data_IF_796237166856
#
_entry.id   IF_796237166856
#
_cell.length_a   1.000
_cell.length_b   1.000
_cell.length_c   1.000
_cell.angle_alpha   90.00
_cell.angle_beta   90.00
_cell.angle_gamma   90.00
#
_symmetry.space_group_name_H-M   'P 1'
#
loop_
_entity.id
_entity.type
_entity.pdbx_description
1 polymer ?
#
# COMPACT_ATOMS: atom_id res chain seq x y z
N UNK A 1 61.59 4.40 13.25
CA UNK A 1 61.21 4.52 12.00
C UNK A 1 61.57 3.47 10.48
N UNK A 2 61.22 2.39 10.55
CA UNK A 2 61.61 1.54 9.82
C UNK A 2 60.94 1.83 8.52
N UNK A 3 61.60 2.81 7.58
CA UNK A 3 61.39 3.32 6.21
C UNK A 3 60.44 2.02 5.42
N UNK A 4 59.89 0.97 5.98
CA UNK A 4 58.79 0.26 4.73
C UNK A 4 57.69 0.36 5.94
N UNK A 5 57.47 0.84 7.09
CA UNK A 5 56.22 1.40 7.81
C UNK A 5 55.75 2.74 7.02
N UNK A 6 54.41 2.29 6.79
CA UNK A 6 53.90 3.40 5.34
C UNK A 6 51.85 3.47 6.67
N UNK A 7 51.81 2.66 6.91
CA UNK A 7 50.55 3.15 8.02
C UNK A 7 50.52 2.45 9.06
N UNK A 8 49.47 3.12 10.15
CA UNK A 8 50.01 2.66 11.59
C UNK A 8 48.12 3.04 12.09
N UNK A 9 47.34 2.34 12.27
CA UNK A 9 46.18 2.00 11.71
C UNK A 9 45.50 2.42 13.39
N UNK A 10 46.16 1.73 14.31
CA UNK A 10 45.90 1.66 15.60
C UNK A 10 46.16 2.92 16.24
N UNK A 11 47.51 3.41 15.96
CA UNK A 11 48.82 4.71 16.41
C UNK A 11 49.33 3.83 17.99
N UNK A 12 49.09 2.59 17.93
CA UNK A 12 50.15 1.79 18.83
C UNK A 12 51.46 1.98 19.03
N UNK A 13 51.94 2.77 17.69
CA UNK A 13 53.41 2.77 17.47
C UNK A 13 54.17 1.45 16.53
N UNK A 14 53.77 0.76 16.52
CA UNK A 14 53.85 -0.52 15.01
C UNK A 14 53.14 -0.27 13.56
N UNK A 15 53.98 0.09 12.74
CA UNK A 15 52.71 -0.03 11.41
C UNK A 15 52.54 -1.25 11.74
N UNK A 16 51.08 -0.95 10.52
CA UNK A 16 50.21 -2.55 10.19
C UNK A 16 51.42 -3.35 9.32
N UNK A 17 52.17 -3.31 8.55
CA UNK A 17 53.32 -4.10 8.18
C UNK A 17 53.86 -5.14 8.86
N UNK A 18 54.04 -4.91 10.37
CA UNK A 18 54.82 -5.59 11.36
C UNK A 18 53.46 -5.88 12.38
N UNK A 19 52.60 -5.21 12.35
CA UNK A 19 51.47 -5.66 13.19
C UNK A 19 50.42 -6.71 12.87
N UNK A 20 49.95 -7.77 13.99
CA UNK A 20 48.98 -8.29 13.55
C UNK A 20 47.61 -8.37 13.69
N UNK A 21 47.40 -7.23 14.56
CA UNK A 21 46.10 -6.59 14.88
C UNK A 21 46.42 -5.06 14.61
N UNK A 22 45.60 -4.56 13.82
CA UNK A 22 46.09 -3.45 12.45
C UNK A 22 44.93 -2.30 13.58
N UNK A 23 44.27 -2.71 14.15
CA UNK A 23 42.85 -1.77 14.46
C UNK A 23 43.00 -1.96 16.10
N UNK A 24 43.59 -2.89 16.41
CA UNK A 24 43.60 -2.99 18.18
C UNK A 24 42.45 -3.89 18.71
N UNK A 25 41.65 -3.97 18.18
CA UNK A 25 40.13 -4.40 18.33
C UNK A 25 40.49 -5.81 19.49
N UNK A 26 41.35 -6.56 19.10
CA UNK A 26 41.16 -7.79 19.55
C UNK A 26 41.42 -9.13 18.79
N UNK A 27 40.97 -8.68 17.96
CA UNK A 27 41.03 -9.79 16.86
C UNK A 27 42.15 -10.06 15.33
N UNK A 28 43.05 -10.96 15.52
CA UNK A 28 44.05 -11.12 14.79
C UNK A 28 43.39 -10.56 13.50
N UNK A 29 44.17 -9.89 12.05
CA UNK A 29 44.09 -9.46 10.82
C UNK A 29 43.92 -10.98 10.17
N UNK A 30 44.53 -12.10 10.20
CA UNK A 30 44.69 -13.04 9.65
C UNK A 30 43.00 -13.63 9.71
N UNK A 31 42.19 -13.72 10.91
CA UNK A 31 40.83 -14.04 11.52
C UNK A 31 39.87 -12.45 11.13
N UNK A 32 40.42 -11.52 10.78
CA UNK A 32 38.96 -10.32 11.19
C UNK A 32 38.79 -10.01 9.38
N UNK A 33 37.57 -10.41 9.21
CA UNK A 33 37.27 -9.46 7.56
C UNK A 33 37.67 -8.14 8.15
N UNK A 34 37.69 -7.54 8.59
CA UNK A 34 37.52 -5.93 8.18
C UNK A 34 39.08 -5.39 9.31
N UNK A 35 40.41 -5.61 9.14
CA UNK A 35 41.19 -5.29 9.80
C UNK A 35 41.79 -4.37 10.52
N UNK A 36 41.37 -2.93 9.62
CA UNK A 36 41.56 -1.60 9.66
C UNK A 36 40.33 -0.78 10.54
N UNK A 37 39.01 -1.80 10.77
CA UNK A 37 38.13 -1.33 11.42
C UNK A 37 37.54 -1.59 12.41
N UNK A 38 38.25 -1.28 13.60
CA UNK A 38 37.87 -1.98 14.61
C UNK A 38 36.79 -1.63 15.76
N UNK A 39 35.68 -1.50 15.16
CA UNK A 39 33.99 -1.71 14.85
C UNK A 39 32.89 -2.95 14.01
N UNK A 40 34.46 -4.21 13.65
CA UNK A 40 33.79 -4.96 12.60
C UNK A 40 34.77 -5.93 12.73
N UNK A 41 34.17 -7.00 13.08
CA UNK A 41 35.44 -8.17 12.89
C UNK A 41 34.87 -9.59 12.33
N UNK A 42 33.71 -9.93 11.83
CA UNK A 42 32.62 -10.54 11.13
C UNK A 42 32.00 -10.22 9.66
N UNK A 43 32.15 -10.58 8.81
CA UNK A 43 31.38 -10.37 7.54
C UNK A 43 30.53 -11.80 7.31
N UNK A 44 29.58 -11.94 8.10
CA UNK A 44 28.85 -14.00 7.85
C UNK A 44 28.64 -14.74 6.56
N UNK A 45 27.83 -13.49 5.57
CA UNK A 45 27.61 -14.03 4.43
C UNK A 45 28.84 -13.24 3.54
N UNK A 46 29.28 -12.59 3.77
CA UNK A 46 30.44 -12.29 2.42
C UNK A 46 30.13 -11.28 1.61
N UNK A 47 28.91 -10.32 1.72
CA UNK A 47 28.71 -9.40 0.78
C UNK A 47 29.69 -7.79 1.16
N UNK A 48 30.04 -7.79 2.55
CA UNK A 48 31.20 -6.84 2.55
C UNK A 48 30.76 -5.48 3.45
N UNK A 49 29.65 -6.16 4.12
CA UNK A 49 29.21 -5.14 5.34
C UNK A 49 29.78 -5.80 6.50
N UNK A 50 30.03 -5.26 7.25
CA UNK A 50 30.30 -5.98 8.76
C UNK A 50 28.84 -6.54 9.31
N UNK A 51 29.05 -7.75 10.51
CA UNK A 51 28.05 -8.28 10.68
C UNK A 51 27.23 -7.56 12.07
N UNK A 52 28.25 -6.15 12.48
CA UNK A 52 27.54 -4.96 13.56
C UNK A 52 26.65 -4.17 12.60
N UNK A 53 26.86 -3.60 11.38
CA UNK A 53 26.32 -2.84 10.48
C UNK A 53 25.80 -3.26 9.95
N UNK A 54 25.43 -4.55 9.48
CA UNK A 54 24.22 -5.08 8.92
C UNK A 54 23.24 -5.42 9.55
N UNK A 55 21.75 -5.33 9.38
CA UNK A 55 20.84 -5.64 9.66
C UNK A 55 20.15 -7.00 9.49
N UNK A 56 20.85 -7.34 8.10
CA UNK A 56 20.99 -9.06 8.11
C UNK A 56 22.03 -9.99 7.77
N UNK A 57 23.00 -10.02 8.62
CA UNK A 57 24.17 -10.76 8.43
C UNK A 57 24.44 -12.20 8.04
N UNK A 58 23.49 -13.07 7.71
CA UNK A 58 23.34 -13.90 6.87
C UNK A 58 22.36 -14.57 5.32
N UNK A 59 22.54 -12.81 5.12
CA UNK A 59 21.84 -13.04 3.46
C UNK A 59 22.60 -11.57 2.59
N UNK A 60 23.10 -12.33 1.84
CA UNK A 60 24.08 -10.86 1.31
C UNK A 60 23.66 -10.19 0.07
N UNK A 61 22.15 -10.11 0.09
CA UNK A 61 21.56 -9.88 -0.71
C UNK A 61 20.49 -8.67 -0.55
N UNK A 62 20.75 -8.71 1.18
CA UNK A 62 20.12 -7.28 2.05
C UNK A 62 21.13 -7.02 3.08
N UNK A 63 20.46 -5.63 3.31
CA UNK A 63 21.84 -5.07 4.62
C UNK A 63 21.35 -3.90 5.73
N UNK A 64 20.05 -3.50 5.10
CA UNK A 64 19.06 -2.46 5.58
C UNK A 64 17.90 -2.85 5.75
N UNK A 65 16.86 -2.11 6.35
CA UNK A 65 15.85 -2.17 6.73
C UNK A 65 14.96 -1.21 7.26
N UNK A 66 14.59 -0.48 6.33
CA UNK A 66 14.59 0.98 6.55
C UNK A 66 13.53 1.37 7.43
N UNK A 67 12.25 0.68 7.41
CA UNK A 67 11.14 0.78 8.23
C UNK A 67 11.00 -0.10 9.18
N UNK A 68 12.01 -0.88 9.47
CA UNK A 68 12.03 -2.23 10.52
C UNK A 68 10.97 -3.66 10.53
N UNK A 69 10.38 -3.41 9.47
CA UNK A 69 9.01 -4.87 9.15
C UNK A 69 10.06 -6.42 9.14
N UNK A 70 11.47 -6.18 8.95
CA UNK A 70 12.23 -7.51 8.92
C UNK A 70 12.03 -7.87 7.32
N UNK A 71 11.59 -7.36 6.34
CA UNK A 71 12.03 -7.74 4.80
C UNK A 71 12.92 -6.35 4.87
N UNK A 72 14.41 -6.74 4.21
CA UNK A 72 15.27 -6.15 4.00
C UNK A 72 14.96 -4.79 2.58
N UNK A 73 15.46 -3.82 2.48
CA UNK A 73 15.11 -3.09 1.88
C UNK A 73 15.05 -2.99 -0.26
N UNK A 74 15.94 -4.74 -0.61
CA UNK A 74 15.92 -4.91 -1.78
C UNK A 74 14.84 -5.82 -1.76
N UNK A 75 14.01 -6.41 -1.32
CA UNK A 75 12.89 -7.13 -1.23
C UNK A 75 12.12 -6.70 -1.15
N UNK A 76 11.78 -5.30 -0.20
CA UNK A 76 10.64 -4.58 0.27
C UNK A 76 10.34 -4.14 -1.31
N UNK A 77 8.87 -4.40 -1.79
CA UNK A 77 8.68 -3.51 -2.47
C UNK A 77 7.92 -1.94 -1.85
N UNK A 78 7.52 -2.24 -0.39
CA UNK A 78 7.41 -0.64 0.33
C UNK A 78 8.36 -0.45 1.29
N UNK A 79 10.05 0.11 1.31
CA UNK A 79 10.59 0.21 2.56
C UNK A 79 10.19 1.23 2.70
N UNK A 80 9.27 2.07 3.53
CA UNK A 80 9.41 2.86 4.81
C UNK A 80 7.78 2.72 5.09
N UNK A 81 7.16 1.66 5.32
CA UNK A 81 5.77 1.35 5.16
C UNK A 81 6.10 -0.12 6.38
N UNK A 82 6.49 -0.17 7.58
CA UNK A 82 6.11 -1.25 8.37
C UNK A 82 4.95 -2.26 8.68
N UNK A 83 3.59 -1.85 7.51
CA UNK A 83 2.63 -2.50 7.15
C UNK A 83 3.03 -3.21 5.88
N UNK A 84 3.37 -3.35 5.08
CA UNK A 84 3.38 -3.67 3.60
C UNK A 84 4.53 -3.86 2.75
N UNK A 85 5.07 -4.93 2.27
CA UNK A 85 5.53 -5.54 1.72
C UNK A 85 6.01 -6.26 0.54
N UNK A 86 5.35 -6.27 0.10
CA UNK A 86 4.47 -6.95 -0.87
C UNK A 86 3.63 -6.63 -1.93
N UNK A 87 3.33 -6.51 -3.18
CA UNK A 87 2.83 -6.12 -4.36
C UNK A 87 2.76 -6.58 -5.01
N UNK A 88 1.63 -7.89 -4.78
CA UNK A 88 1.71 -9.21 -5.96
C UNK A 88 1.28 -8.72 -7.76
N UNK A 89 0.35 -7.80 -7.76
CA UNK A 89 0.06 -7.29 -8.64
C UNK A 89 0.15 -6.29 -9.47
N UNK A 90 1.06 -5.47 -8.65
CA UNK A 90 1.82 -4.27 -9.24
C UNK A 90 1.01 -3.13 -8.73
N UNK A 91 -0.20 -2.69 -8.28
CA UNK A 91 -1.46 -1.70 -8.43
C UNK A 91 -0.71 -0.98 -7.88
N UNK A 92 0.40 -0.74 -6.70
CA UNK A 92 0.77 0.38 -5.92
C UNK A 92 -0.28 0.17 -4.62
N UNK A 93 -0.68 -0.68 -4.28
CA UNK A 93 -1.50 -0.83 -2.72
C UNK A 93 -0.62 -2.32 -3.01
N UNK A 94 -0.42 -2.76 -1.36
CA UNK A 94 0.27 -3.37 -0.55
C UNK A 94 -0.99 -4.27 -0.36
N UNK A 95 -0.03 -5.53 -0.72
CA UNK A 95 -1.00 -6.82 -0.40
C UNK A 95 -1.88 -7.01 1.23
N UNK A 96 -1.42 -6.78 2.20
CA UNK A 96 -2.26 -6.22 3.60
C UNK A 96 -3.06 -4.93 3.37
N UNK A 97 -3.09 -4.37 2.58
CA UNK A 97 -4.47 -3.49 2.46
C UNK A 97 -5.14 -3.64 1.58
N UNK A 98 -4.49 -4.25 0.43
CA UNK A 98 -5.32 -4.84 -0.94
C UNK A 98 -6.35 -5.55 -0.68
N UNK A 99 -7.86 -5.62 -0.62
CA UNK A 99 -8.63 -7.00 -0.65
C UNK A 99 -8.55 -7.51 -1.98
N UNK A 100 -7.83 -7.40 -2.83
CA UNK A 100 -7.91 -8.24 -4.22
C UNK A 100 -6.73 -8.02 -4.17
N UNK A 101 -5.44 -9.05 -3.73
CA UNK A 101 -3.79 -8.38 -4.06
C UNK A 101 -3.66 -9.53 -5.70
N UNK A 102 -4.35 -9.95 -6.26
CA UNK A 102 -4.20 -10.25 -7.34
C UNK A 102 -4.63 -9.52 -8.53
N UNK A 103 -5.28 -8.81 -8.57
CA UNK A 103 -6.09 -7.84 -9.55
C UNK A 103 -6.10 -6.62 -9.49
N UNK A 104 -5.09 -6.34 -9.94
CA UNK A 104 -4.65 -4.64 -10.23
C UNK A 104 -5.99 -3.92 -10.45
N UNK A 105 -6.58 -4.04 -11.24
CA UNK A 105 -8.10 -3.10 -11.07
C UNK A 105 -9.37 -3.34 -10.11
N UNK A 106 -8.64 -3.84 -8.94
CA UNK A 106 -9.54 -3.70 -7.57
C UNK A 106 -8.82 -3.61 -6.78
N UNK A 107 -9.13 -2.97 -5.29
CA UNK A 107 -8.38 -2.74 -4.33
C UNK A 107 -9.48 -2.50 -3.21
N UNK A 108 -10.47 -2.14 -3.25
CA UNK A 108 -11.33 -1.81 -2.55
C UNK A 108 -12.66 -2.71 -2.96
N UNK A 109 -12.75 -3.59 -1.61
CA UNK A 109 -14.52 -4.26 -1.33
C UNK A 109 -14.99 -3.61 -0.28
N UNK A 110 -15.98 -2.68 -0.45
CA UNK A 110 -16.68 -1.71 0.33
C UNK A 110 -18.08 -2.36 1.63
N UNK A 111 -18.84 -3.32 0.84
CA UNK A 111 -19.44 -3.83 1.32
C UNK A 111 -19.04 -5.31 1.57
N UNK A 112 -17.77 -6.05 1.37
CA UNK A 112 -16.88 -7.21 1.64
C UNK A 112 -18.06 -8.13 1.03
N UNK A 113 -18.42 -8.67 0.56
CA UNK A 113 -19.23 -9.30 -0.92
C UNK A 113 -18.30 -10.01 -1.89
N UNK A 114 -16.72 -9.95 -1.91
CA UNK A 114 -16.19 -10.32 -2.82
C UNK A 114 -16.17 -10.01 -4.09
N UNK A 115 -17.00 -9.08 -4.39
CA UNK A 115 -16.74 -8.22 -5.64
C UNK A 115 -16.15 -7.03 -5.44
N UNK A 116 -15.01 -6.79 -6.66
CA UNK A 116 -14.34 -5.28 -5.98
C UNK A 116 -15.51 -4.00 -6.43
N UNK A 117 -15.00 -3.04 -5.65
CA UNK A 117 -15.78 -1.58 -6.02
C UNK A 117 -15.74 -1.24 -7.62
N UNK A 118 -14.86 -1.60 -8.74
CA UNK A 118 -15.12 -1.52 -10.49
C UNK A 118 -15.69 -2.43 -10.57
N UNK A 119 -16.24 -3.26 -10.20
CA UNK A 119 -16.98 -4.64 -10.79
C UNK A 119 -18.21 -4.66 -10.28
N UNK A 120 -18.75 -3.66 -8.89
CA UNK A 120 -19.55 -3.94 -8.59
C UNK A 120 -20.83 -2.76 -8.97
N UNK A 121 -22.01 -3.16 -9.43
CA UNK A 121 -22.97 -1.97 -9.54
C UNK A 121 -23.66 -1.15 -8.20
N UNK A 122 -23.29 -2.05 -7.27
CA UNK A 122 -23.76 -1.38 -5.81
C UNK A 122 -22.45 -1.85 -4.95
N UNK A 123 -21.41 -1.31 -5.13
CA UNK A 123 -20.13 -1.09 -3.78
C UNK A 123 -20.66 -1.15 -2.74
N UNK A 124 -21.76 -0.59 -2.16
CA UNK A 124 -22.37 -0.39 -0.48
C UNK A 124 -23.31 -1.75 -0.02
N UNK A 125 -24.03 -2.27 -1.02
CA UNK A 125 -24.54 -3.06 -0.60
C UNK A 125 -24.78 -5.05 -1.19
N UNK A 126 -23.88 -5.73 0.28
CA UNK A 126 -23.59 -6.98 0.00
C UNK A 126 -24.40 -7.91 -0.90
N UNK A 127 -25.96 -7.72 -0.96
CA UNK A 127 -26.79 -8.71 -1.38
C UNK A 127 -26.91 -8.18 -2.95
N UNK A 128 -26.54 -7.10 -3.63
CA UNK A 128 -26.52 -6.98 -4.85
C UNK A 128 -24.81 -6.78 -5.60
N UNK A 129 -25.35 -7.24 -6.77
CA UNK A 129 -23.64 -6.90 -7.37
C UNK A 129 -23.97 -6.64 -9.06
N UNK A 130 -25.15 -6.65 -9.22
CA UNK A 130 -25.70 -6.37 -10.49
C UNK A 130 -26.54 -5.87 -11.09
N UNK A 131 -26.87 -5.20 -11.91
CA UNK A 131 -27.68 -4.39 -12.37
C UNK A 131 -28.21 -4.17 -13.68
N UNK A 132 -27.97 -5.80 -14.26
CA UNK A 132 -28.58 -6.14 -15.88
C UNK A 132 -29.15 -5.34 -16.61
N UNK A 133 -30.32 -4.39 -16.17
CA UNK A 133 -31.16 -3.69 -17.45
C UNK A 133 -30.98 -1.81 -16.90
N UNK A 134 -29.99 -1.93 -16.07
CA UNK A 134 -29.54 -0.74 -15.69
C UNK A 134 -29.89 0.60 -14.94
N UNK A 135 -30.98 -0.31 -14.04
CA UNK A 135 -32.29 0.68 -13.46
C UNK A 135 -32.33 1.05 -12.32
N UNK A 136 -30.84 0.92 -12.12
CA UNK A 136 -30.40 0.97 -10.36
C UNK A 136 -30.86 0.57 -9.36
N UNK A 137 -31.90 -0.81 -9.49
CA UNK A 137 -32.54 -1.85 -9.07
C UNK A 137 -31.51 -3.15 -8.97
N UNK A 138 -30.70 -3.80 -8.28
CA UNK A 138 -29.96 -4.78 -8.68
C UNK A 138 -30.60 -6.23 -8.72
N UNK A 139 -30.18 -6.63 -9.10
CA UNK A 139 -30.71 -8.20 -9.88
C UNK A 139 -31.54 -8.84 -8.73
N UNK A 140 -30.83 -9.04 -7.38
CA UNK A 140 -31.02 -10.13 -6.16
C UNK A 140 -32.61 -9.28 -5.80
N UNK A 141 -33.32 -8.09 -6.26
CA UNK A 141 -34.05 -7.69 -5.48
C UNK A 141 -34.96 -7.73 -6.95
N UNK A 142 -34.95 -7.50 -7.75
CA UNK A 142 -35.67 -8.00 -8.53
C UNK A 142 -36.23 -9.20 -8.90
N UNK A 143 -35.72 -10.42 -8.88
CA UNK A 143 -35.74 -11.61 -7.87
C UNK A 143 -37.68 -11.64 -6.97
N UNK A 144 -38.09 -9.95 -6.57
CA UNK A 144 -38.64 -10.67 -5.37
C UNK A 144 -39.68 -9.61 -6.31
N UNK A 145 -39.36 -8.94 -7.27
CA UNK A 145 -40.19 -8.11 -7.97
C UNK A 145 -41.07 -8.96 -9.28
N UNK A 146 -40.25 -9.96 -9.73
CA UNK A 146 -40.98 -11.14 -10.83
C UNK A 146 -42.20 -11.93 -10.12
N UNK A 147 -42.94 -11.06 -8.98
CA UNK A 147 -44.34 -11.22 -8.62
C UNK A 147 -45.24 -10.00 -8.66
N UNK A 148 -44.33 -8.93 -9.60
CA UNK A 148 -45.27 -7.54 -9.92
C UNK A 148 -44.79 -7.23 -11.03
N UNK A 149 -44.72 -8.06 -12.05
CA UNK A 149 -45.30 -7.23 -13.38
C UNK A 149 -44.79 -6.43 -13.90
N UNK A 150 -43.70 -5.97 -14.39
CA UNK A 150 -43.47 -4.93 -15.37
C UNK A 150 -44.40 -5.76 -16.64
N UNK A 151 -45.82 -5.28 -16.65
CA UNK A 151 -46.55 -5.14 -18.14
C UNK A 151 -46.07 -3.93 -18.84
N UNK A 152 -45.72 -4.56 -19.75
CA UNK A 152 -45.20 -3.51 -20.83
C UNK A 152 -47.06 -2.34 -20.74
N UNK A 153 -46.89 -1.08 -20.93
CA UNK A 153 -47.90 -0.14 -20.90
C UNK A 153 -48.10 -0.34 -22.43
N UNK A 154 -49.09 -1.20 -22.96
CA UNK A 154 -49.95 -0.86 -23.93
C UNK A 154 -49.98 0.28 -24.40
N UNK A 155 -49.58 1.37 -25.30
CA UNK A 155 -50.18 2.44 -25.37
C UNK A 155 -51.64 2.32 -25.72
N UNK A 156 -52.82 2.03 -24.60
CA UNK A 156 -53.82 1.88 -24.79
C UNK A 156 -54.78 3.46 -25.17
N UNK A 157 -55.06 3.55 -26.53
CA UNK A 157 -55.78 5.19 -26.70
C UNK A 157 -56.37 5.50 -26.13
N UNK A 158 -56.10 6.70 -25.83
CA UNK A 158 -56.75 8.35 -25.09
C UNK A 158 -58.22 8.29 -25.80
N UNK A 159 -59.22 7.56 -24.97
CA UNK A 159 -60.69 8.46 -24.92
C UNK A 159 -60.45 9.40 -24.11
N UNK A 160 -60.95 10.82 -24.58
CA UNK A 160 -61.02 11.85 -23.69
C UNK A 160 -62.76 11.95 -23.08
N UNK A 161 -62.81 11.57 -22.16
CA UNK A 161 -64.34 12.12 -21.26
C UNK A 161 -63.91 12.71 -20.10
N UNK A 162 -63.81 13.66 -20.22
CA UNK A 162 -63.56 14.88 -19.01
C UNK A 162 -64.54 14.63 -17.65
N UNK A 163 -64.19 14.77 -16.65
CA UNK A 163 -65.00 14.69 -15.64
C UNK A 163 -64.33 14.48 -14.00
N UNK A 164 -63.87 15.25 -13.81
CA UNK A 164 -64.34 15.47 -12.06
C UNK A 164 -63.66 15.27 -10.90
N UNK A 165 -62.17 16.01 -10.17
CA UNK A 165 -61.51 16.09 -8.92
C UNK A 165 -62.44 15.09 -8.11
N UNK A 166 -61.86 15.02 -6.79
CA UNK A 166 -60.96 14.91 -5.84
C UNK A 166 -60.37 14.21 -5.13
N UNK A 167 -58.81 14.53 -4.92
CA UNK A 167 -57.90 13.83 -3.99
C UNK A 167 -56.56 13.90 -4.27
N UNK A 168 -56.12 14.61 -3.74
CA UNK A 168 -54.67 14.91 -3.27
C UNK A 168 -53.96 16.14 -2.70
N UNK A 169 -53.78 16.44 -1.44
CA UNK A 169 -53.23 17.66 -1.21
C UNK A 169 -51.50 17.48 -1.95
N UNK A 170 -51.01 18.76 -1.74
CA UNK A 170 -49.48 19.32 -1.64
C UNK A 170 -48.20 18.72 -1.42
N UNK A 171 -47.27 19.22 -2.52
CA UNK A 171 -46.50 19.49 -2.45
C UNK A 171 -45.38 19.40 -1.09
N UNK A 172 -44.08 19.23 -1.37
CA UNK A 172 -43.15 19.95 -0.56
C UNK A 172 -41.98 19.31 -1.74
N UNK A 173 -41.19 20.21 -2.41
CA UNK A 173 -39.99 20.82 -3.01
C UNK A 173 -38.79 20.63 -1.86
N UNK A 174 -37.89 19.77 -2.47
CA UNK A 174 -36.92 20.22 -1.26
C UNK A 174 -35.86 20.82 -2.57
N UNK A 175 -35.19 22.39 -1.50
CA UNK A 175 -34.47 22.93 -2.45
C UNK A 175 -32.87 22.23 -2.84
N UNK A 176 -32.63 22.03 -3.17
CA UNK A 176 -31.24 21.76 -4.20
C UNK A 176 -30.18 23.02 -3.68
N UNK A 177 -29.41 22.63 -2.30
CA UNK A 177 -28.21 23.76 -2.23
C UNK A 177 -27.17 23.68 -3.19
N UNK A 178 -27.11 24.35 -3.97
CA UNK A 178 -25.66 24.46 -4.99
C UNK A 178 -24.49 24.90 -4.08
N UNK A 179 -23.47 24.50 -3.92
CA UNK A 179 -22.26 24.65 -3.38
C UNK A 179 -21.74 26.00 -4.09
N UNK A 180 -20.99 26.77 -2.78
CA UNK A 180 -20.55 28.17 -2.81
C UNK A 180 -18.86 27.81 -2.89
N UNK A 181 -18.13 28.05 -4.08
CA UNK A 181 -16.51 27.41 -3.85
C UNK A 181 -16.03 28.39 -3.18
N UNK A 182 -14.13 27.97 -2.80
CA UNK A 182 -13.18 28.31 -2.15
C UNK A 182 -12.60 29.36 -2.49
N UNK A 183 -12.44 30.65 -2.17
CA UNK A 183 -11.26 31.65 -2.00
C UNK A 183 -10.46 31.70 -0.62
N UNK A 184 -9.01 31.22 -1.24
CA UNK A 184 -7.86 31.48 -0.58
C UNK A 184 -7.70 33.05 0.00
N UNK A 185 -7.37 32.89 1.46
CA UNK A 185 -6.13 34.04 1.53
C UNK A 185 -5.27 33.67 2.60
N UNK A 186 -4.26 32.85 2.57
CA UNK A 186 -3.00 32.95 3.27
C UNK A 186 -2.49 34.97 3.63
N UNK A 187 -2.11 34.68 5.24
CA UNK A 187 -2.08 36.49 5.66
C UNK A 187 -0.28 35.78 6.48
N UNK A 188 0.87 36.16 5.80
CA UNK A 188 1.77 36.12 5.85
C UNK A 188 2.01 36.15 7.62
N UNK A 189 3.48 35.57 7.73
CA UNK A 189 4.26 36.09 9.12
C UNK A 189 4.90 37.01 9.19
N UNK A 190 4.48 37.03 10.50
CA UNK A 190 5.75 38.42 11.73
C UNK A 190 6.25 37.03 12.28
#
# INVERSE_FOLDING_TARGET
NDPNEYFDSDGDGVGDNADTDDDDDGVLDSNDAFPYDPSETMDTDGDGLGDNADEFPNDATERVDSDGDGIGDNSDEFPSDTTEWADTDGDGVGDNSDAFPNDASEIVDSDGDGVGNNADAFPYDANEQSDSDGNGVGDNAQADQENGGTTPVDPEPVDDDGGFLPGFSAVMGIISMLGAAILVAGRRKD
#
